data_IF_525205562922
#
_entry.id   IF_525205562922
#
_cell.length_a   1.000
_cell.length_b   1.000
_cell.length_c   1.000
_cell.angle_alpha   90.00
_cell.angle_beta   90.00
_cell.angle_gamma   90.00
#
_symmetry.space_group_name_H-M   'P 1'
#
loop_
_entity.id
_entity.type
_entity.pdbx_description
1 polymer ?
#
# COMPACT_ATOMS: atom_id res chain seq x y z
N UNK A 1 10.67 4.02 8.06
CA UNK A 1 9.05 4.15 7.91
C UNK A 1 9.16 2.69 7.13
N UNK A 2 8.76 1.47 7.25
CA UNK A 2 8.02 0.09 6.93
C UNK A 2 6.51 -0.16 6.51
N UNK A 3 6.39 -0.21 5.34
CA UNK A 3 5.10 -0.55 4.74
C UNK A 3 5.06 -1.65 5.69
N UNK A 4 3.56 -1.68 5.85
CA UNK A 4 2.60 -3.31 6.27
C UNK A 4 1.39 -2.80 5.59
N UNK A 5 0.60 -4.02 6.06
CA UNK A 5 -0.74 -3.93 4.84
C UNK A 5 -1.56 -3.19 5.82
N UNK A 6 -1.96 -2.25 4.81
CA UNK A 6 -2.86 -0.86 4.86
C UNK A 6 -2.64 -0.09 5.87
N UNK A 7 -1.48 0.31 5.81
CA UNK A 7 -0.47 1.71 6.60
C UNK A 7 0.89 1.16 6.45
N UNK A 8 1.82 1.61 7.31
CA UNK A 8 3.19 1.80 7.71
C UNK A 8 3.34 1.65 9.07
N UNK A 9 4.64 1.32 9.85
CA UNK A 9 5.00 1.09 10.65
C UNK A 9 6.72 2.24 10.93
N UNK A 10 6.72 3.00 12.02
CA UNK A 10 7.97 3.93 12.16
C UNK A 10 8.99 2.90 12.96
N UNK A 11 10.18 2.94 12.83
CA UNK A 11 11.27 2.43 13.56
C UNK A 11 12.41 3.39 13.56
N UNK A 12 12.38 3.02 14.70
CA UNK A 12 14.31 4.37 14.71
C UNK A 12 15.57 3.46 13.76
N UNK A 13 16.44 4.40 13.64
CA UNK A 13 17.80 4.05 12.79
C UNK A 13 18.99 3.70 13.10
N UNK A 14 18.22 4.18 14.61
CA UNK A 14 19.61 3.75 15.38
C UNK A 14 19.54 2.51 15.93
N UNK A 15 20.41 1.87 16.96
CA UNK A 15 20.29 0.25 17.68
C UNK A 15 20.92 0.88 19.06
N UNK A 16 19.85 1.21 19.21
CA UNK A 16 20.80 2.27 21.00
C UNK A 16 20.35 1.69 22.05
N UNK A 17 19.61 0.43 21.76
CA UNK A 17 18.97 -0.13 23.30
C UNK A 17 19.07 -1.85 22.38
N UNK A 18 18.69 -3.08 23.21
CA UNK A 18 19.34 -3.90 23.31
C UNK A 18 18.05 -4.93 22.27
N UNK A 19 16.63 -4.51 22.28
CA UNK A 19 15.90 -5.16 21.27
C UNK A 19 16.44 -4.12 19.90
N UNK A 20 16.77 -2.99 19.80
CA UNK A 20 17.00 -2.49 18.22
C UNK A 20 18.16 -3.25 17.83
N UNK A 21 18.71 -3.52 18.84
CA UNK A 21 20.56 -4.80 18.18
C UNK A 21 19.84 -6.00 16.83
N UNK A 22 18.57 -6.65 18.12
CA UNK A 22 18.03 -7.53 17.43
C UNK A 22 17.33 -7.64 16.23
N UNK A 23 16.35 -6.24 15.70
CA UNK A 23 15.50 -5.98 14.82
C UNK A 23 16.70 -5.16 13.53
N UNK A 24 17.82 -5.98 13.32
CA UNK A 24 18.82 -5.68 12.62
C UNK A 24 17.86 -5.86 10.93
N UNK A 25 17.15 -6.92 10.82
CA UNK A 25 16.36 -7.06 9.80
C UNK A 25 14.73 -7.07 10.00
N UNK A 26 13.90 -6.51 9.64
CA UNK A 26 12.64 -6.56 9.81
C UNK A 26 11.94 -6.83 8.51
N UNK A 27 10.48 -6.95 8.87
CA UNK A 27 9.61 -7.28 7.51
C UNK A 27 9.13 -5.68 6.83
N UNK A 28 8.87 -5.59 5.75
CA UNK A 28 8.75 -4.60 4.95
C UNK A 28 8.04 -5.17 3.97
N UNK A 29 6.73 -4.26 3.07
CA UNK A 29 6.13 -4.76 2.00
C UNK A 29 6.49 -3.74 0.67
N UNK A 30 5.72 -3.52 0.07
CA UNK A 30 5.97 -2.48 -1.50
C UNK A 30 7.21 -1.53 -1.44
N UNK A 31 7.13 -1.01 0.15
CA UNK A 31 8.37 0.05 0.19
C UNK A 31 9.09 0.42 1.38
N UNK A 32 10.40 0.67 1.91
CA UNK A 32 10.86 0.66 3.25
C UNK A 32 11.30 2.75 2.64
N UNK A 33 11.06 3.20 3.52
CA UNK A 33 11.46 4.59 3.34
C UNK A 33 12.37 5.27 4.41
N UNK A 34 13.59 6.28 4.03
CA UNK A 34 13.98 6.84 4.88
C UNK A 34 13.83 8.35 4.88
N UNK A 35 13.32 8.99 6.23
CA UNK A 35 12.78 10.64 5.82
C UNK A 35 13.00 10.99 6.95
N UNK A 36 12.94 12.04 6.95
CA UNK A 36 13.08 13.37 8.17
C UNK A 36 11.67 14.46 7.55
N UNK A 37 11.32 15.36 8.36
CA UNK A 37 9.89 16.07 8.71
C UNK A 37 10.02 16.71 6.69
N UNK A 38 11.26 17.30 5.99
CA UNK A 38 11.45 17.68 4.89
C UNK A 38 11.62 16.98 3.70
N UNK A 39 12.60 15.83 3.54
CA UNK A 39 13.11 14.83 2.85
C UNK A 39 12.78 13.62 3.06
N UNK A 40 13.13 12.81 1.91
CA UNK A 40 12.64 11.76 2.13
C UNK A 40 13.42 10.68 0.66
N UNK A 41 13.41 9.40 1.34
CA UNK A 41 14.22 8.49 0.14
C UNK A 41 13.30 7.01 0.28
N UNK A 42 12.88 6.18 -0.67
CA UNK A 42 12.51 5.24 -0.38
C UNK A 42 13.34 3.90 -1.50
N UNK A 43 13.30 2.43 -0.86
CA UNK A 43 13.67 1.50 -1.64
C UNK A 43 12.16 0.71 -2.54
N UNK A 44 11.76 0.56 -3.32
CA UNK A 44 10.47 0.27 -3.76
C UNK A 44 11.37 -1.79 -4.10
N UNK A 45 10.05 -2.37 -3.86
CA UNK A 45 10.33 -3.64 -4.41
C UNK A 45 9.21 -4.59 -4.40
N UNK A 46 9.63 -5.39 -5.52
CA UNK A 46 8.01 -6.29 -6.25
C UNK A 46 7.78 -7.62 -5.11
N UNK A 47 8.52 -8.10 -4.36
CA UNK A 47 9.03 -9.37 -3.38
C UNK A 47 10.02 -9.60 -2.89
N UNK A 48 10.52 -9.15 -2.03
CA UNK A 48 11.82 -8.95 -0.77
C UNK A 48 11.12 -8.52 0.43
N UNK A 49 10.98 -9.00 1.43
CA UNK A 49 10.21 -8.69 2.30
C UNK A 49 10.91 -8.32 3.85
N UNK A 50 12.48 -8.65 3.72
CA UNK A 50 13.23 -8.31 4.57
C UNK A 50 13.93 -6.83 4.38
N UNK A 51 14.41 -6.52 5.18
CA UNK A 51 15.27 -5.27 5.27
C UNK A 51 15.90 -4.72 6.46
N UNK A 52 16.77 -4.61 6.27
CA UNK A 52 17.58 -3.58 7.43
C UNK A 52 17.76 -1.71 7.37
N UNK A 53 17.67 -1.60 8.02
CA UNK A 53 17.94 -0.20 7.99
C UNK A 53 18.92 0.52 9.73
N UNK A 54 19.69 0.99 9.18
CA UNK A 54 20.86 1.67 10.07
C UNK A 54 21.26 3.14 9.50
N UNK A 55 21.23 4.39 10.53
CA UNK A 55 21.18 5.63 10.38
C UNK A 55 20.72 6.03 9.14
N UNK A 56 21.64 5.88 7.97
CA UNK A 56 21.37 6.57 7.15
C UNK A 56 21.20 5.58 5.95
N UNK A 57 21.21 4.28 5.97
CA UNK A 57 21.47 3.37 4.82
C UNK A 57 20.10 2.26 5.22
N UNK A 58 19.71 1.82 3.80
CA UNK A 58 19.05 0.93 3.41
C UNK A 58 19.07 -0.29 2.96
N UNK A 59 19.45 -1.51 3.66
CA UNK A 59 19.41 -3.03 3.03
C UNK A 59 18.41 -3.71 2.97
N UNK A 60 18.13 -4.02 1.59
CA UNK A 60 17.00 -4.68 0.89
C UNK A 60 17.78 -6.12 1.02
N UNK A 61 17.42 -7.31 2.00
CA UNK A 61 17.72 -8.64 1.49
C UNK A 61 17.03 -9.03 0.27
N UNK A 62 17.92 -9.80 -0.18
CA UNK A 62 17.37 -10.15 -1.64
C UNK A 62 17.53 -11.63 -1.72
N UNK A 63 18.49 -12.99 -1.04
CA UNK A 63 18.28 -14.50 -0.74
C UNK A 63 19.05 -14.33 0.29
N UNK A 64 18.84 -15.47 1.03
CA UNK A 64 19.06 -15.91 2.54
C UNK A 64 19.71 -17.08 2.56
N UNK A 65 19.33 -17.99 1.59
CA UNK A 65 20.35 -19.44 1.19
C UNK A 65 20.54 -20.39 2.17
N UNK A 66 19.72 -20.38 3.21
CA UNK A 66 19.62 -20.69 4.50
C UNK A 66 20.07 -22.73 3.97
N UNK A 67 21.05 -22.79 4.89
CA UNK A 67 21.61 -24.56 4.74
C UNK A 67 20.75 -25.37 6.15
N UNK A 68 19.75 -24.75 6.66
CA UNK A 68 19.44 -26.13 7.50
C UNK A 68 17.73 -24.76 7.91
N UNK A 69 16.56 -25.39 7.98
CA UNK A 69 16.35 -26.91 7.40
C UNK A 69 16.81 -27.44 6.50
N UNK A 70 16.81 -26.92 5.21
CA UNK A 70 16.80 -27.25 3.57
C UNK A 70 18.16 -27.10 3.25
N UNK A 71 18.86 -27.86 3.27
CA UNK A 71 20.08 -27.48 2.38
C UNK A 71 20.45 -27.00 0.62
N UNK A 72 19.28 -27.07 0.45
CA UNK A 72 19.14 -26.87 -1.37
C UNK A 72 17.69 -25.30 -1.31
N UNK A 73 18.07 -25.22 -0.13
CA UNK A 73 16.99 -23.54 -0.14
C UNK A 73 17.60 -22.29 -0.65
N UNK A 74 16.71 -22.19 -1.53
CA UNK A 74 17.01 -20.62 -2.55
C UNK A 74 17.87 -21.07 -3.40
N UNK A 75 17.82 -22.83 -3.97
CA UNK A 75 18.87 -22.68 -5.39
C UNK A 75 18.02 -22.65 -6.73
N UNK A 76 18.52 -22.26 -7.43
CA UNK A 76 17.80 -21.51 -9.05
C UNK A 76 17.68 -20.92 -9.32
N UNK A 77 16.99 -19.70 -10.71
CA UNK A 77 16.81 -18.62 -11.06
C UNK A 77 16.14 -18.04 -9.81
N UNK A 78 16.06 -16.59 -10.04
CA UNK A 78 15.53 -15.74 -8.63
C UNK A 78 15.10 -14.42 -9.74
N UNK A 79 13.81 -14.03 -9.89
CA UNK A 79 13.42 -12.52 -10.51
C UNK A 79 12.88 -12.06 -9.96
N UNK A 80 13.43 -10.72 -9.41
CA UNK A 80 12.91 -9.67 -8.85
C UNK A 80 13.40 -8.60 -9.25
N UNK A 81 12.74 -7.24 -8.54
CA UNK A 81 12.75 -5.95 -9.04
C UNK A 81 12.55 -5.09 -7.95
N UNK A 82 13.81 -4.15 -7.83
CA UNK A 82 14.06 -3.23 -7.26
C UNK A 82 13.95 -1.81 -7.58
N UNK A 83 13.39 -0.51 -6.89
CA UNK A 83 13.38 0.26 -7.44
C UNK A 83 13.79 1.42 -6.44
N UNK A 84 14.25 3.22 -6.91
CA UNK A 84 14.70 4.05 -5.60
C UNK A 84 13.95 5.69 -5.98
N UNK A 85 13.25 5.89 -5.35
CA UNK A 85 13.00 7.22 -5.03
C UNK A 85 12.99 8.14 -4.13
N UNK A 86 12.77 9.55 -4.26
CA UNK A 86 13.22 10.28 -3.46
C UNK A 86 12.50 11.42 -3.30
N UNK A 87 12.07 12.75 -2.41
CA UNK A 87 11.36 13.53 -2.34
C UNK A 87 11.64 14.58 -1.37
N UNK A 88 10.95 15.94 -1.44
CA UNK A 88 11.53 17.23 -0.93
C UNK A 88 10.64 17.89 -0.21
N UNK A 89 9.53 16.80 0.16
CA UNK A 89 8.58 17.13 1.28
C UNK A 89 8.27 16.21 2.25
N UNK A 90 7.37 16.22 3.16
CA UNK A 90 7.38 15.75 4.43
C UNK A 90 6.71 14.53 3.88
N UNK A 91 6.90 12.97 4.75
CA UNK A 91 6.15 11.52 4.04
C UNK A 91 4.96 11.86 3.90
N UNK A 92 3.97 12.68 4.87
CA UNK A 92 2.56 12.85 4.23
C UNK A 92 2.05 13.11 2.71
N UNK A 93 2.93 13.78 2.49
CA UNK A 93 2.98 14.80 0.85
C UNK A 93 3.30 13.65 0.20
N UNK A 94 4.26 12.80 0.43
CA UNK A 94 5.16 11.85 -0.12
C UNK A 94 4.82 10.87 -1.30
N UNK A 95 4.85 10.52 -2.60
CA UNK A 95 3.96 10.00 -3.71
C UNK A 95 4.17 8.41 -3.53
N UNK A 96 5.07 7.94 -2.46
CA UNK A 96 5.65 6.93 -2.36
C UNK A 96 4.71 5.75 -1.88
N UNK A 97 3.74 6.00 -1.61
CA UNK A 97 2.11 4.54 -1.59
C UNK A 97 2.15 4.58 -3.07
N UNK A 98 1.71 5.82 -3.92
CA UNK A 98 1.00 5.44 -5.18
C UNK A 98 2.22 4.70 -6.34
N UNK A 99 3.57 5.49 -6.20
CA UNK A 99 4.65 4.78 -7.01
C UNK A 99 4.95 3.36 -6.42
N UNK A 100 4.55 3.33 -5.15
CA UNK A 100 5.09 1.20 -4.56
C UNK A 100 3.94 0.66 -5.28
N UNK A 101 2.60 0.67 -4.98
CA UNK A 101 1.55 0.56 -6.49
C UNK A 101 1.34 0.33 -7.59
N UNK A 102 2.27 1.45 -8.10
CA UNK A 102 2.21 1.28 -9.72
C UNK A 102 3.64 0.45 -9.95
N UNK A 103 4.57 0.70 -9.17
CA UNK A 103 5.67 -0.29 -9.36
C UNK A 103 5.33 -1.64 -9.47
N UNK A 104 4.01 -2.08 -8.59
CA UNK A 104 4.06 -3.44 -8.52
C UNK A 104 2.58 -4.25 -9.29
N UNK A 105 2.02 -3.16 -9.66
CA UNK A 105 0.42 -3.32 -10.18
C UNK A 105 1.10 -3.58 -11.66
N UNK A 106 0.95 -4.78 -11.96
CA UNK A 106 1.46 -4.81 -13.72
C UNK A 106 0.31 -3.87 -14.71
N UNK A 107 0.66 -3.29 -15.86
CA UNK A 107 0.06 -2.71 -17.14
C UNK A 107 -0.19 -3.84 -17.97
N UNK A 108 -1.56 -3.89 -18.00
CA UNK A 108 -2.31 -5.37 -18.68
C UNK A 108 -2.40 -4.24 -20.41
N UNK A 109 -2.06 -4.85 -20.98
CA UNK A 109 -1.90 -4.48 -22.82
C UNK A 109 -3.08 -5.83 -23.40
N UNK A 110 -3.99 -4.73 -23.87
CA UNK A 110 -4.87 -5.94 -25.22
C UNK A 110 -5.00 -5.03 -26.36
N UNK A 111 -5.20 -5.38 -27.25
CA UNK A 111 -5.36 -4.97 -29.01
C UNK A 111 -6.98 -4.59 -28.98
N UNK A 112 -7.09 -3.48 -29.02
CA UNK A 112 -8.90 -2.73 -29.12
C UNK A 112 -8.20 -1.21 -29.17
N UNK A 113 -9.86 -0.37 -29.32
CA UNK A 113 -9.88 0.70 -28.85
C UNK A 113 -11.36 0.98 -27.90
N UNK A 114 -10.43 1.46 -26.89
CA UNK A 114 -11.21 1.99 -26.04
C UNK A 114 -11.38 3.70 -25.39
N UNK A 115 -12.23 4.01 -25.23
CA UNK A 115 -12.08 5.30 -24.42
C UNK A 115 -11.61 4.87 -23.24
N UNK A 116 -10.98 6.39 -23.07
CA UNK A 116 -10.50 6.10 -21.34
C UNK A 116 -11.51 6.25 -20.45
N UNK A 117 -11.19 5.82 -19.46
CA UNK A 117 -12.14 6.19 -18.67
C UNK A 117 -11.28 5.48 -16.92
N UNK A 118 -12.70 6.20 -15.98
CA UNK A 118 -11.84 5.30 -13.97
C UNK A 118 -13.26 5.00 -13.70
N UNK A 119 -12.74 3.78 -13.61
CA UNK A 119 -13.95 3.28 -12.76
C UNK A 119 -14.12 3.55 -11.48
N UNK A 120 -13.28 4.10 -10.29
CA UNK A 120 -13.60 4.84 -8.87
C UNK A 120 -11.83 5.38 -9.02
N UNK A 121 -12.29 6.60 -8.42
CA UNK A 121 -11.64 7.32 -7.84
C UNK A 121 -11.31 7.85 -6.71
N UNK A 122 -10.56 8.43 -5.82
CA UNK A 122 -10.37 9.43 -4.61
C UNK A 122 -9.64 10.63 -5.00
N UNK A 123 -10.74 11.75 -4.11
CA UNK A 123 -10.08 13.00 -3.96
C UNK A 123 -8.94 13.45 -2.78
N UNK A 124 -8.85 12.58 -2.02
CA UNK A 124 -7.83 12.45 -1.09
C UNK A 124 -6.47 11.66 -1.56
N UNK A 125 -5.30 11.86 -1.80
CA UNK A 125 -3.99 11.13 -2.32
C UNK A 125 -3.71 10.33 -0.84
N UNK A 126 -4.09 10.54 0.23
CA UNK A 126 -3.91 9.23 0.94
C UNK A 126 -5.15 8.00 1.48
N UNK A 127 -6.13 8.24 0.80
CA UNK A 127 -6.94 7.45 0.65
C UNK A 127 -6.69 6.20 -0.70
N UNK A 128 -6.49 5.13 -0.22
CA UNK A 128 -6.07 4.58 -1.20
C UNK A 128 -7.33 2.93 -1.30
N UNK A 129 -7.49 3.39 -3.06
CA UNK A 129 -8.64 1.98 -3.40
C UNK A 129 -7.60 0.44 -3.40
N UNK A 130 -7.87 -0.33 -2.88
CA UNK A 130 -7.02 -1.29 -2.51
C UNK A 130 -7.69 -2.18 -3.88
N UNK A 131 -9.12 -2.64 -3.86
CA UNK A 131 -9.80 -3.92 -4.67
C UNK A 131 -10.97 -3.38 -4.87
N UNK A 132 -11.45 -3.44 -6.05
CA UNK A 132 -12.70 -3.22 -6.92
C UNK A 132 -13.23 -4.90 -6.93
N UNK A 133 -14.53 -5.14 -6.39
CA UNK A 133 -14.50 -6.66 -6.85
C UNK A 133 -16.75 -6.46 -7.12
N UNK A 134 -17.12 -7.42 -7.52
CA UNK A 134 -18.15 -8.23 -7.74
C UNK A 134 -18.74 -8.96 -6.30
N UNK A 135 -19.89 -8.27 -5.31
CA UNK A 135 -20.22 -8.47 -4.48
C UNK A 135 -20.23 -10.27 -4.33
N UNK A 136 -20.20 -10.82 -3.30
CA UNK A 136 -20.51 -12.79 -3.22
C UNK A 136 -21.80 -13.21 -3.45
N UNK A 137 -22.94 -12.22 -2.93
CA UNK A 137 -24.17 -12.58 -2.76
C UNK A 137 -24.89 -12.46 -4.50
N UNK A 138 -24.08 -12.47 -5.35
CA UNK A 138 -24.95 -12.31 -7.28
C UNK A 138 -25.55 -11.46 -7.14
N UNK A 139 -25.78 -10.02 -6.05
CA UNK A 139 -27.20 -9.36 -6.44
C UNK A 139 -26.29 -8.09 -7.76
N UNK A 140 -25.19 -8.60 -8.18
CA UNK A 140 -24.48 -7.70 -9.26
C UNK A 140 -23.78 -6.11 -8.98
N UNK A 141 -24.02 -5.95 -7.50
CA UNK A 141 -23.29 -5.19 -6.83
C UNK A 141 -21.56 -4.87 -6.54
N UNK A 142 -20.85 -3.92 -6.62
CA UNK A 142 -19.47 -3.46 -6.52
C UNK A 142 -19.43 -3.62 -4.92
N UNK A 143 -18.28 -4.58 -5.03
CA UNK A 143 -17.64 -4.03 -3.65
C UNK A 143 -16.14 -3.17 -3.60
N UNK A 144 -16.25 -2.11 -2.89
CA UNK A 144 -14.72 -1.52 -2.78
C UNK A 144 -14.09 -0.97 -1.58
N UNK A 145 -13.08 -1.72 -1.89
CA UNK A 145 -12.03 -1.81 -0.72
C UNK A 145 -11.52 -0.45 -0.70
N UNK A 146 -11.16 0.02 0.65
CA UNK A 146 -9.83 1.74 0.45
C UNK A 146 -9.75 1.27 1.73
N UNK A 147 -8.46 2.34 1.76
CA UNK A 147 -7.86 2.46 3.33
C UNK A 147 -6.98 4.01 3.40
N UNK A 148 -7.03 4.29 4.48
CA UNK A 148 -5.67 5.43 4.77
C UNK A 148 -4.81 5.30 4.80
N UNK A 149 -3.89 5.93 4.09
CA UNK A 149 -2.38 5.26 4.13
C UNK A 149 -1.18 5.54 4.56
N UNK A 150 -1.39 7.28 5.20
CA UNK A 150 -0.50 8.40 5.84
C UNK A 150 -0.54 8.78 7.30
N UNK A 151 -1.78 8.04 8.03
CA UNK A 151 -1.94 8.60 9.31
C UNK A 151 -2.46 9.67 9.78
N UNK A 152 -3.39 10.08 8.91
CA UNK A 152 -4.30 11.00 8.88
C UNK A 152 -5.82 10.72 8.93
N UNK A 153 -6.61 11.65 9.50
CA UNK A 153 -7.85 11.59 9.66
C UNK A 153 -8.42 12.34 8.70
N UNK A 154 -8.92 12.00 7.58
CA UNK A 154 -9.66 12.42 6.45
C UNK A 154 -11.05 12.27 5.67
N UNK A 155 -11.26 13.42 5.52
CA UNK A 155 -12.98 13.36 4.47
C UNK A 155 -12.57 13.60 3.28
N UNK A 156 -13.09 12.86 2.37
CA UNK A 156 -12.86 12.53 0.90
C UNK A 156 -14.23 12.36 0.28
N UNK A 157 -14.05 12.37 -1.19
CA UNK A 157 -14.94 11.87 -2.02
C UNK A 157 -14.52 11.04 -2.84
N UNK A 158 -15.66 10.08 -3.14
CA UNK A 158 -15.54 8.85 -4.69
C UNK A 158 -15.94 9.11 -5.71
N UNK A 159 -15.30 9.21 -6.77
CA UNK A 159 -15.71 9.68 -8.36
C UNK A 159 -16.02 8.48 -8.63
N UNK A 160 -16.62 8.19 -10.04
CA UNK A 160 -16.86 7.22 -10.63
C UNK A 160 -17.18 7.35 -12.03
N UNK A 161 -17.04 6.96 -13.12
CA UNK A 161 -17.06 6.93 -14.45
C UNK A 161 -18.34 5.84 -14.79
N UNK A 162 -18.58 5.09 -13.85
CA UNK A 162 -19.64 4.06 -13.91
C UNK A 162 -20.93 4.21 -13.49
N UNK A 163 -21.87 4.04 -13.71
CA UNK A 163 -23.44 4.29 -13.12
C UNK A 163 -23.48 3.92 -11.93
N UNK A 164 -23.40 4.72 -10.68
CA UNK A 164 -23.14 4.12 -9.74
C UNK A 164 -23.64 5.54 -8.98
N UNK A 165 -25.28 5.00 -8.11
CA UNK A 165 -25.59 6.00 -7.30
C UNK A 165 -25.40 6.33 -6.22
N UNK A 166 -25.19 5.05 -5.17
CA UNK A 166 -25.37 4.86 -4.23
C UNK A 166 -24.35 4.01 -3.41
N UNK A 167 -23.78 4.57 -2.32
CA UNK A 167 -22.42 3.81 -1.34
C UNK A 167 -23.40 3.27 -0.19
N UNK A 168 -23.48 1.98 0.11
CA UNK A 168 -23.27 1.48 1.21
C UNK A 168 -22.47 0.66 2.15
N UNK A 169 -21.83 1.23 3.24
CA UNK A 169 -20.96 0.45 4.33
C UNK A 169 -21.29 -0.51 4.56
N UNK A 170 -20.18 -1.89 4.39
CA UNK A 170 -20.31 -2.97 4.87
C UNK A 170 -19.04 -3.68 5.85
N UNK A 171 -19.67 -4.78 6.30
CA UNK A 171 -18.31 -5.47 6.71
C UNK A 171 -17.29 -6.51 5.74
N UNK A 172 -17.01 -7.15 6.68
CA UNK A 172 -15.33 -7.95 5.83
C UNK A 172 -16.02 -9.04 5.31
N UNK A 173 -17.29 -9.23 5.60
CA UNK A 173 -18.33 -10.44 4.84
C UNK A 173 -19.19 -9.58 4.25
N UNK A 174 -19.05 -8.52 3.58
CA UNK A 174 -19.96 -7.51 2.68
C UNK A 174 -21.40 -7.66 3.16
N UNK A 175 -21.60 -7.63 4.59
CA UNK A 175 -22.79 -7.25 5.53
C UNK A 175 -23.60 -6.15 4.86
N UNK A 176 -24.24 -5.19 4.84
CA UNK A 176 -24.69 -4.03 5.46
C UNK A 176 -24.60 -3.45 6.43
N UNK A 177 -23.54 -2.91 7.42
CA UNK A 177 -23.62 -1.78 8.73
C UNK A 177 -24.18 -0.72 8.73
N UNK A 178 -23.87 -0.28 7.84
CA UNK A 178 -24.42 1.61 7.84
C UNK A 178 -25.88 1.91 6.96
N UNK A 179 -26.04 3.12 6.83
CA UNK A 179 -27.04 3.63 5.97
C UNK A 179 -26.42 3.95 4.95
N UNK A 180 -27.35 3.78 3.54
CA UNK A 180 -26.95 4.13 2.46
C UNK A 180 -26.98 5.60 2.10
N UNK A 181 -25.82 5.69 1.12
CA UNK A 181 -25.28 7.28 1.14
C UNK A 181 -25.22 7.54 -0.37
N UNK A 182 -25.45 9.03 -1.10
CA UNK A 182 -25.17 8.82 -2.39
C UNK A 182 -23.56 9.07 -2.54
N UNK A 183 -23.37 8.80 -3.90
CA UNK A 183 -22.18 8.67 -3.99
C UNK A 183 -20.95 10.32 -4.45
N UNK A 184 -22.04 11.24 -4.19
CA UNK A 184 -21.34 12.60 -4.02
C UNK A 184 -21.25 12.79 -2.34
N UNK A 185 -21.98 11.98 -2.01
CA UNK A 185 -21.25 12.47 -0.12
C UNK A 185 -20.07 12.04 0.04
N UNK A 186 -19.42 13.37 1.36
CA UNK A 186 -18.00 13.07 1.92
C UNK A 186 -18.61 12.39 3.02
N UNK A 187 -17.35 11.57 2.65
CA UNK A 187 -17.05 10.55 3.47
C UNK A 187 -15.86 10.83 4.28
N UNK A 188 -15.92 10.16 5.61
CA UNK A 188 -14.89 10.31 6.42
C UNK A 188 -14.17 9.24 7.18
N UNK A 189 -12.61 8.33 6.83
CA UNK A 189 -12.06 7.92 7.14
C UNK A 189 -10.95 7.99 8.28
N UNK A 190 -10.72 7.24 9.44
CA UNK A 190 -9.82 7.39 10.82
C UNK A 190 -8.51 6.93 10.02
N UNK A 191 -7.27 7.69 10.83
CA UNK A 191 -5.76 6.66 10.79
C UNK A 191 -5.65 5.46 10.59
N UNK A 192 -5.47 5.10 9.54
CA UNK A 192 -4.63 3.22 9.16
C UNK A 192 -6.55 2.94 9.50
N UNK A 193 -7.53 3.20 8.82
CA UNK A 193 -8.60 2.46 8.60
C UNK A 193 -9.19 1.78 7.70
N UNK A 194 -9.61 0.84 7.34
CA UNK A 194 -10.43 0.16 6.43
C UNK A 194 -11.40 0.13 6.57
N UNK A 195 -11.74 0.35 5.02
CA UNK A 195 -13.44 0.05 4.63
C UNK A 195 -13.90 -0.22 3.62
#
# INVERSE_FOLDING_TARGET
>A
IHEIQFGYVERPTHRSRGYDQQRFEVCNHRYTALCDNSHGCAVLNDCKYGVGVEQNSIELTLLRAAASPEMASDQGEHRFRYGFTAWSESFAQAPVVQQAAAFNDPVWLEAGSLQAFSAFSTDAANVVIDTVKRADDESGDLILRLYESKKADTYFHIRSDLPVETLIPCDLLETPVGRAAALKAELHVRPFEVS
#
